data_IF_248561063726
#
_entry.id   IF_248561063726
#
_cell.length_a   1.000
_cell.length_b   1.000
_cell.length_c   1.000
_cell.angle_alpha   90.00
_cell.angle_beta   90.00
_cell.angle_gamma   90.00
#
_symmetry.space_group_name_H-M   'P 1'
#
loop_
_entity.id
_entity.type
_entity.pdbx_description
1 polymer ?
#
# COMPACT_ATOMS: atom_id res chain seq x y z
N UNK A 1 -10.15 -50.96 20.65
CA UNK A 1 -10.88 -51.64 19.16
C UNK A 1 -11.42 -49.95 18.09
N UNK A 2 -10.33 -49.83 17.02
CA UNK A 2 -10.65 -48.99 16.67
C UNK A 2 -11.73 -48.43 16.15
N UNK A 3 -12.10 -46.75 15.86
CA UNK A 3 -12.87 -45.90 15.57
C UNK A 3 -12.93 -46.39 14.22
N UNK A 4 -13.54 -46.70 13.09
CA UNK A 4 -14.43 -46.22 11.86
C UNK A 4 -15.23 -45.06 11.39
N UNK A 5 -14.83 -44.18 12.00
CA UNK A 5 -15.51 -42.98 11.50
C UNK A 5 -15.41 -42.84 9.46
N UNK A 6 -17.19 -43.24 9.53
CA UNK A 6 -17.22 -43.22 7.73
C UNK A 6 -16.83 -41.90 6.71
N UNK A 7 -16.88 -42.94 5.84
CA UNK A 7 -15.84 -41.77 4.84
C UNK A 7 -16.89 -40.88 4.20
N UNK A 8 -18.06 -40.47 4.41
CA UNK A 8 -19.01 -39.66 4.13
C UNK A 8 -18.41 -37.85 4.29
N UNK A 9 -18.79 -37.83 6.19
CA UNK A 9 -18.41 -36.83 6.76
C UNK A 9 -17.13 -36.04 6.54
N UNK A 10 -15.83 -36.75 6.13
CA UNK A 10 -14.68 -36.82 5.60
C UNK A 10 -14.54 -35.48 5.08
N UNK A 11 -15.34 -35.82 3.52
CA UNK A 11 -15.53 -34.71 2.15
C UNK A 11 -16.52 -33.84 2.44
N UNK A 12 -17.17 -33.85 3.50
CA UNK A 12 -17.83 -32.16 3.94
C UNK A 12 -16.90 -31.25 4.38
N UNK A 13 -15.44 -31.89 5.52
CA UNK A 13 -15.01 -31.22 5.97
C UNK A 13 -13.60 -30.30 5.57
N UNK A 14 -13.03 -31.32 4.23
CA UNK A 14 -12.34 -30.69 3.07
C UNK A 14 -12.82 -29.54 2.66
N UNK A 15 -13.95 -29.81 1.57
CA UNK A 15 -15.05 -28.49 1.09
C UNK A 15 -14.58 -27.13 1.77
N UNK A 16 -14.84 -26.29 3.01
CA UNK A 16 -14.99 -25.77 4.50
C UNK A 16 -13.42 -25.24 4.70
N UNK A 17 -12.72 -26.36 4.42
CA UNK A 17 -10.80 -25.98 4.67
C UNK A 17 -10.67 -25.22 3.59
N UNK A 18 -11.05 -25.67 2.26
CA UNK A 18 -10.40 -25.10 0.61
C UNK A 18 -11.06 -23.58 0.74
N UNK A 19 -12.08 -23.09 1.21
CA UNK A 19 -12.63 -21.57 1.14
C UNK A 19 -11.83 -21.06 1.95
N UNK A 20 -11.17 -21.69 2.97
CA UNK A 20 -10.75 -20.90 3.75
C UNK A 20 -9.05 -20.44 3.30
N UNK A 21 -8.41 -21.21 2.38
CA UNK A 21 -7.60 -21.12 1.47
C UNK A 21 -7.06 -20.27 0.79
N UNK A 22 -8.48 -20.01 0.04
CA UNK A 22 -8.70 -18.96 -0.86
C UNK A 22 -8.87 -17.57 -0.54
N UNK A 23 -9.31 -17.38 0.95
CA UNK A 23 -9.05 -16.15 1.29
C UNK A 23 -7.70 -15.67 1.47
N UNK A 24 -7.07 -16.47 2.01
CA UNK A 24 -5.54 -16.67 2.23
C UNK A 24 -4.56 -16.62 1.24
N UNK A 25 -5.20 -16.26 -0.42
CA UNK A 25 -4.26 -16.40 -1.55
C UNK A 25 -4.96 -15.10 -2.03
N UNK A 26 -5.05 -14.32 -1.37
CA UNK A 26 -4.98 -13.03 -2.12
C UNK A 26 -3.63 -12.24 -1.70
N UNK A 27 -2.51 -13.34 -1.61
CA UNK A 27 -1.06 -12.44 -1.44
C UNK A 27 -1.20 -11.76 -2.60
N UNK A 28 -1.92 -10.35 -3.07
CA UNK A 28 -1.30 -9.83 -3.47
C UNK A 28 -0.08 -9.08 -2.68
N UNK A 29 0.95 -8.98 -3.55
CA UNK A 29 2.20 -8.04 -3.13
C UNK A 29 2.39 -7.14 -2.99
N UNK A 30 1.81 -6.51 -1.70
CA UNK A 30 1.59 -5.25 -1.46
C UNK A 30 2.42 -4.33 -1.10
N UNK A 31 2.96 -3.41 -1.80
CA UNK A 31 4.41 -2.91 -1.85
C UNK A 31 4.32 -1.60 -1.07
N UNK A 32 4.92 -2.53 0.00
CA UNK A 32 5.01 -1.46 1.49
C UNK A 32 6.21 -0.25 1.24
N UNK A 33 6.25 0.66 1.42
CA UNK A 33 6.82 1.86 1.37
C UNK A 33 7.06 2.95 2.24
N UNK A 34 8.42 3.28 3.02
CA UNK A 34 8.39 3.70 4.34
C UNK A 34 9.01 4.98 3.99
N UNK A 35 8.34 5.98 4.32
CA UNK A 35 8.14 7.92 3.95
C UNK A 35 8.67 8.72 5.15
N UNK A 36 9.08 7.83 5.95
CA UNK A 36 9.56 8.24 7.44
C UNK A 36 11.07 9.23 7.59
N UNK A 37 10.61 10.15 7.61
CA UNK A 37 12.23 11.60 7.49
C UNK A 37 12.38 11.91 5.91
N UNK A 38 11.52 11.67 4.86
CA UNK A 38 11.31 12.72 3.88
C UNK A 38 11.74 13.96 3.77
N UNK A 39 12.80 14.65 3.62
CA UNK A 39 12.96 15.67 3.77
C UNK A 39 12.52 16.83 2.67
N UNK A 40 12.12 16.01 1.34
CA UNK A 40 12.26 16.90 -0.35
C UNK A 40 11.00 15.80 -1.02
N UNK A 41 10.54 16.56 -1.76
CA UNK A 41 9.82 15.46 -2.79
C UNK A 41 10.39 14.37 -3.76
N UNK A 42 11.66 14.51 -3.53
CA UNK A 42 12.84 14.05 -4.57
C UNK A 42 12.97 12.35 -3.42
N UNK A 43 13.01 12.67 -2.50
CA UNK A 43 13.82 11.42 -1.60
C UNK A 43 11.95 10.71 -1.42
N UNK A 44 11.19 11.42 -1.65
CA UNK A 44 9.81 10.35 -1.87
C UNK A 44 10.01 9.32 -3.13
N UNK A 45 10.52 10.32 -4.39
CA UNK A 45 10.44 9.50 -5.52
C UNK A 45 11.55 8.62 -5.60
N UNK A 46 12.60 9.00 -4.82
CA UNK A 46 13.58 7.60 -4.56
C UNK A 46 13.26 6.33 -3.99
N UNK A 47 12.73 6.86 -3.00
CA UNK A 47 11.69 5.45 -2.30
C UNK A 47 11.05 5.03 -2.78
N UNK A 48 9.98 5.65 -3.43
CA UNK A 48 8.99 4.96 -4.78
C UNK A 48 9.46 3.80 -5.80
N UNK A 49 10.50 5.03 -6.54
CA UNK A 49 11.48 3.79 -7.51
C UNK A 49 12.26 3.17 -6.91
N UNK A 50 12.78 2.81 -6.14
CA UNK A 50 13.41 1.52 -5.38
C UNK A 50 12.35 0.46 -5.02
N UNK A 51 11.54 1.11 -5.28
CA UNK A 51 10.18 0.10 -5.06
C UNK A 51 9.28 -0.72 -6.22
N UNK A 52 8.72 0.37 -6.97
CA UNK A 52 7.78 -0.03 -8.18
C UNK A 52 8.47 0.77 -8.92
N UNK A 53 8.48 0.26 -10.23
CA UNK A 53 9.03 0.63 -11.80
C UNK A 53 7.98 1.49 -12.32
N UNK A 54 8.80 2.54 -12.15
CA UNK A 54 8.19 3.70 -12.31
C UNK A 54 8.54 4.74 -13.47
N UNK A 55 7.93 4.76 -15.00
CA UNK A 55 8.05 5.45 -16.26
C UNK A 55 8.80 7.12 -15.66
N UNK A 56 9.80 7.26 -17.20
CA UNK A 56 10.63 8.13 -16.75
C UNK A 56 10.17 9.81 -16.69
N UNK A 57 8.54 9.51 -17.09
CA UNK A 57 8.39 11.10 -17.06
C UNK A 57 7.99 11.25 -15.49
N UNK A 58 7.72 10.40 -14.39
CA UNK A 58 6.99 10.32 -13.28
C UNK A 58 7.25 11.23 -12.98
N UNK A 59 8.77 12.03 -12.28
CA UNK A 59 9.42 12.85 -12.03
C UNK A 59 9.43 14.55 -12.51
N UNK A 60 8.34 14.68 -13.19
CA UNK A 60 8.63 15.65 -13.48
C UNK A 60 7.56 16.82 -12.95
N UNK A 61 6.22 16.52 -12.45
CA UNK A 61 5.64 17.02 -11.47
C UNK A 61 4.96 16.33 -10.66
N UNK A 62 4.43 16.67 -9.59
CA UNK A 62 3.00 15.50 -8.71
C UNK A 62 2.05 15.32 -8.88
N UNK A 63 1.41 15.99 -10.40
CA UNK A 63 0.32 15.37 -10.93
C UNK A 63 0.69 14.18 -11.54
N UNK A 64 2.00 14.31 -12.55
CA UNK A 64 1.98 12.95 -13.19
C UNK A 64 2.83 12.46 -12.34
N UNK A 65 2.77 12.10 -11.69
CA UNK A 65 3.12 11.08 -10.35
C UNK A 65 1.37 10.59 -10.00
N UNK A 66 0.60 11.21 -10.02
CA UNK A 66 -0.60 10.76 -9.18
C UNK A 66 -1.13 10.06 -10.43
N UNK A 67 -1.19 10.83 -11.53
CA UNK A 67 -1.88 10.18 -12.94
C UNK A 67 -1.67 8.28 -13.05
N UNK A 68 -0.04 8.31 -13.08
CA UNK A 68 1.08 7.18 -12.88
C UNK A 68 0.11 5.96 -11.57
N UNK A 69 0.25 6.63 -10.65
CA UNK A 69 -0.24 5.90 -9.43
C UNK A 69 -1.49 4.80 -9.71
N UNK A 70 -2.47 6.29 -10.51
CA UNK A 70 -3.83 6.08 -10.81
C UNK A 70 -4.22 5.03 -11.83
N UNK A 71 -3.23 4.92 -12.61
CA UNK A 71 -3.32 4.53 -14.23
C UNK A 71 -2.70 3.50 -14.91
N UNK A 72 -1.16 3.34 -14.13
CA UNK A 72 -0.01 2.73 -14.66
C UNK A 72 0.81 1.71 -13.54
N UNK A 73 0.47 1.70 -12.36
CA UNK A 73 0.71 0.91 -11.80
C UNK A 73 -0.15 0.08 -11.04
N UNK A 74 0.19 -1.38 -11.35
CA UNK A 74 -1.06 -2.14 -11.35
C UNK A 74 -0.69 -2.79 -9.86
N UNK A 75 0.01 -2.41 -9.29
CA UNK A 75 0.61 -3.18 -7.58
C UNK A 75 -0.57 -2.17 -6.79
N UNK A 76 -0.51 -3.00 -6.10
CA UNK A 76 -1.03 -2.53 -4.46
C UNK A 76 -0.09 -1.65 -3.64
N UNK A 77 -0.39 -0.71 -3.12
CA UNK A 77 0.92 0.63 -2.26
C UNK A 77 0.29 0.28 -1.15
N UNK A 78 0.89 0.63 -0.06
CA UNK A 78 0.70 0.54 1.13
C UNK A 78 2.46 1.62 1.62
N UNK A 79 1.49 3.39 1.82
CA UNK A 79 2.65 4.01 2.16
C UNK A 79 2.39 4.11 3.62
N UNK A 80 3.59 4.24 4.24
CA UNK A 80 3.69 4.49 5.92
C UNK A 80 4.28 5.64 6.24
N UNK A 81 3.56 6.77 6.57
CA UNK A 81 4.21 8.31 6.80
C UNK A 81 3.70 8.51 8.30
N UNK A 82 4.86 8.05 9.31
CA UNK A 82 4.68 8.12 10.81
C UNK A 82 5.03 9.82 11.17
N UNK A 83 6.18 9.46 10.40
CA UNK A 83 6.63 11.08 11.05
C UNK A 83 6.75 12.35 10.12
N UNK A 84 5.22 12.07 9.66
CA UNK A 84 4.37 13.46 8.04
C UNK A 84 4.27 14.95 9.27
N UNK A 85 4.53 14.91 10.65
CA UNK A 85 4.34 16.14 11.57
C UNK A 85 5.69 16.72 11.56
N UNK A 86 6.70 16.16 11.41
CA UNK A 86 8.40 16.78 11.67
C UNK A 86 8.87 16.79 10.51
N UNK A 87 8.45 16.52 9.09
CA UNK A 87 8.56 16.55 8.25
C UNK A 87 8.25 17.61 7.17
N UNK A 88 6.85 17.66 6.87
CA UNK A 88 6.18 18.56 6.51
C UNK A 88 6.26 20.05 7.51
N UNK A 89 6.65 20.17 8.86
CA UNK A 89 7.63 20.96 9.36
C UNK A 89 8.77 21.50 9.09
N UNK A 90 9.82 20.58 8.04
CA UNK A 90 10.79 21.21 7.58
C UNK A 90 10.33 21.77 6.26
N UNK A 91 9.61 21.31 5.50
CA UNK A 91 9.22 21.56 3.73
C UNK A 91 7.48 21.72 3.86
N UNK A 92 7.12 22.65 4.25
CA UNK A 92 5.83 22.84 4.30
C UNK A 92 5.21 23.25 3.04
N UNK A 93 5.76 23.83 1.96
CA UNK A 93 5.24 24.10 0.30
C UNK A 93 5.10 22.49 -0.34
N UNK A 94 6.22 21.91 -0.59
CA UNK A 94 6.51 20.95 -1.05
C UNK A 94 6.12 19.98 -0.32
N UNK A 95 5.79 19.58 0.91
CA UNK A 95 5.67 18.27 1.51
C UNK A 95 4.35 18.61 1.43
N UNK A 96 3.25 19.46 1.90
CA UNK A 96 1.85 19.83 2.01
C UNK A 96 1.44 19.12 0.59
N UNK A 97 1.68 19.62 -0.55
CA UNK A 97 1.10 18.72 -1.74
C UNK A 97 1.42 17.71 -2.07
N UNK A 98 2.41 17.01 -1.39
CA UNK A 98 2.85 15.63 -1.69
C UNK A 98 1.63 14.98 -0.43
N UNK A 99 1.26 15.38 0.54
CA UNK A 99 0.64 14.80 1.35
C UNK A 99 -0.98 14.79 1.18
N UNK A 100 -1.33 16.14 0.38
CA UNK A 100 -2.54 16.43 0.15
C UNK A 100 -2.87 15.12 -1.43
N UNK A 101 -1.73 15.09 -2.05
CA UNK A 101 -1.80 14.01 -3.04
C UNK A 101 -1.87 12.41 -3.12
N UNK A 102 -1.20 11.94 -1.63
CA UNK A 102 -1.11 11.03 -0.32
C UNK A 102 -2.40 10.83 -0.23
N UNK A 103 -2.95 11.54 0.51
CA UNK A 103 -4.30 11.42 0.89
C UNK A 103 -5.43 11.06 -0.38
N UNK A 104 -5.77 11.93 -1.51
CA UNK A 104 -6.71 11.39 -2.55
C UNK A 104 -6.40 10.06 -2.86
N UNK A 105 -5.51 8.89 -2.80
CA UNK A 105 -4.53 8.06 -3.99
C UNK A 105 -6.01 7.03 -3.27
N UNK A 106 -5.98 6.64 -1.81
CA UNK A 106 -6.94 5.46 -1.69
C UNK A 106 -8.10 5.91 -1.33
N UNK A 107 -8.77 7.25 -1.52
CA UNK A 107 -10.33 7.29 -2.32
C UNK A 107 -10.49 7.28 -3.87
N UNK A 108 -9.43 7.71 -4.51
CA UNK A 108 -9.39 7.22 -6.26
C UNK A 108 -8.89 5.44 -6.55
N UNK A 109 -8.33 4.93 -5.39
CA UNK A 109 -8.22 3.82 -5.67
C UNK A 109 -7.88 2.61 -4.58
N UNK A 110 -8.91 1.65 -4.54
CA UNK A 110 -8.83 1.11 -3.09
C UNK A 110 -7.29 -0.03 -2.52
N UNK A 111 -6.86 -0.52 -3.67
CA UNK A 111 -5.35 -0.90 -3.41
C UNK A 111 -4.34 -0.41 -3.12
N UNK A 112 -4.43 1.13 -3.40
CA UNK A 112 -3.88 2.13 -2.56
C UNK A 112 -4.02 2.52 -1.12
N UNK A 113 -3.10 2.29 -0.12
CA UNK A 113 -3.42 2.78 1.44
C UNK A 113 -2.48 3.65 1.96
N UNK A 114 -2.85 4.25 2.46
CA UNK A 114 -1.66 5.09 3.56
C UNK A 114 -1.71 4.74 5.08
N UNK A 115 -1.10 5.17 5.90
CA UNK A 115 -0.79 4.72 7.35
C UNK A 115 -0.32 6.24 7.92
N UNK A 116 -1.16 7.02 8.59
CA UNK A 116 -0.29 7.91 9.20
C UNK A 116 -0.35 7.24 10.67
N UNK A 117 0.81 7.15 11.22
CA UNK A 117 0.86 7.54 13.23
C UNK A 117 0.07 8.26 13.68
N UNK A 118 -1.20 7.87 13.63
CA UNK A 118 -2.43 8.60 14.94
C UNK A 118 -1.56 9.14 16.13
N UNK A 119 -0.82 10.27 16.15
CA UNK A 119 -0.91 10.82 17.40
C UNK A 119 -1.81 10.76 18.27
N UNK A 120 -2.31 9.32 18.76
CA UNK A 120 -2.77 9.50 20.73
C UNK A 120 -2.02 10.45 21.08
N UNK A 121 -2.90 11.92 21.38
CA UNK A 121 -2.31 12.56 22.20
C UNK A 121 -3.37 12.62 23.19
#
# INVERSE_FOLDING_TARGET
>A
MSLKLSNKKARRYNARQLKKWQVRQANECVVAIDLDGIQSVKDFYQRLAAKVDLPSYTAINLDALHDVLLGDVVESIMFRWETVVEDVASDPQALQGLKRMLDDLPQARADISISYKSCSN
#
